data_IF_833448608677
#
_entry.id   IF_833448608677
#
_cell.length_a   1.000
_cell.length_b   1.000
_cell.length_c   1.000
_cell.angle_alpha   90.00
_cell.angle_beta   90.00
_cell.angle_gamma   90.00
#
_symmetry.space_group_name_H-M   'P 1'
#
loop_
_entity.id
_entity.type
_entity.pdbx_description
1 polymer ?
#
# COMPACT_ATOMS: atom_id res chain seq x y z
N UNK A 1 -28.45 -12.46 -2.07
CA UNK A 1 -27.95 -13.38 -1.55
C UNK A 1 -26.23 -13.71 -2.45
N UNK A 2 -25.47 -12.55 -1.95
CA UNK A 2 -24.39 -12.91 -2.74
C UNK A 2 -23.54 -14.09 -1.68
N UNK A 3 -22.97 -14.95 -2.39
CA UNK A 3 -22.02 -15.85 -1.27
C UNK A 3 -20.84 -15.41 -0.91
N UNK A 4 -20.85 -15.82 0.69
CA UNK A 4 -20.12 -15.91 1.52
C UNK A 4 -18.63 -16.64 1.02
N UNK A 5 -17.68 -16.55 -0.47
CA UNK A 5 -16.50 -17.17 -0.10
C UNK A 5 -15.65 -15.93 0.47
N UNK A 6 -14.94 -15.87 1.42
CA UNK A 6 -13.79 -14.99 1.61
C UNK A 6 -12.76 -15.81 0.58
N UNK A 7 -12.06 -14.80 -0.28
CA UNK A 7 -10.82 -15.14 -1.27
C UNK A 7 -10.06 -14.77 0.01
N UNK A 8 -9.17 -15.65 0.49
CA UNK A 8 -7.79 -15.22 1.20
C UNK A 8 -6.64 -15.50 0.07
N UNK A 9 -6.13 -14.31 -0.08
CA UNK A 9 -5.39 -14.02 -1.57
C UNK A 9 -4.12 -13.94 -0.94
N UNK A 10 -3.21 -14.89 -0.98
CA UNK A 10 -1.72 -14.75 -1.06
C UNK A 10 -1.11 -13.98 -1.73
N UNK A 11 -1.06 -12.68 -1.83
CA UNK A 11 0.19 -11.95 -2.49
C UNK A 11 1.90 -11.95 -2.43
N UNK A 12 2.46 -12.86 -3.29
CA UNK A 12 4.15 -13.08 -3.74
C UNK A 12 4.62 -11.73 -4.06
N UNK A 13 5.60 -11.41 -3.37
CA UNK A 13 6.04 -10.69 -4.06
C UNK A 13 8.05 -10.54 -3.75
N UNK A 14 8.82 -10.80 -4.80
CA UNK A 14 10.28 -10.48 -4.33
C UNK A 14 10.92 -12.27 -4.52
N UNK A 15 10.93 -13.00 -5.57
CA UNK A 15 11.79 -13.89 -5.20
C UNK A 15 13.73 -13.44 -5.50
N UNK A 16 14.22 -14.41 -4.38
CA UNK A 16 15.39 -14.04 -4.33
C UNK A 16 15.75 -15.46 -3.92
N UNK A 17 16.83 -16.11 -4.93
CA UNK A 17 17.11 -17.27 -4.64
C UNK A 17 18.53 -17.32 -4.70
N UNK A 18 18.90 -18.31 -4.32
CA UNK A 18 20.42 -18.75 -3.67
C UNK A 18 20.76 -20.24 -4.68
N UNK A 19 21.93 -19.60 -5.61
CA UNK A 19 22.38 -20.15 -6.02
C UNK A 19 22.23 -22.24 -7.04
N UNK A 20 21.81 -21.30 -8.51
CA UNK A 20 21.91 -21.93 -9.51
C UNK A 20 22.67 -21.22 -10.48
N UNK A 21 23.51 -20.76 -11.48
CA UNK A 21 23.77 -20.46 -12.61
C UNK A 21 23.11 -20.08 -13.81
N UNK A 22 21.60 -19.24 -12.96
CA UNK A 22 20.43 -18.77 -14.00
C UNK A 22 21.11 -17.90 -15.37
N UNK A 23 21.59 -18.20 -16.53
CA UNK A 23 22.23 -16.83 -17.81
C UNK A 23 21.15 -16.66 -18.19
N UNK A 24 19.97 -15.78 -17.06
CA UNK A 24 19.20 -14.79 -18.10
C UNK A 24 18.02 -13.99 -16.57
N UNK A 25 18.54 -14.30 -15.75
CA UNK A 25 17.18 -13.67 -14.36
C UNK A 25 17.83 -12.29 -14.18
N UNK A 26 17.11 -11.28 -13.98
CA UNK A 26 17.46 -10.14 -13.37
C UNK A 26 18.16 -10.30 -11.94
N UNK A 27 18.91 -10.55 -12.04
CA UNK A 27 20.13 -11.52 -10.92
C UNK A 27 20.72 -10.19 -9.84
N UNK A 28 20.43 -8.83 -10.18
CA UNK A 28 21.46 -7.66 -9.25
C UNK A 28 20.78 -7.24 -8.22
N UNK A 29 19.17 -6.29 -8.41
CA UNK A 29 19.25 -5.57 -7.54
C UNK A 29 18.70 -6.34 -6.28
N UNK A 30 17.61 -7.30 -6.17
CA UNK A 30 17.21 -7.64 -4.76
C UNK A 30 18.59 -8.69 -4.23
N UNK A 31 19.66 -9.19 -4.90
CA UNK A 31 20.81 -9.81 -4.24
C UNK A 31 21.31 -9.02 -3.82
N UNK A 32 21.51 -7.62 -4.07
CA UNK A 32 22.53 -6.98 -3.77
C UNK A 32 21.76 -5.98 -2.34
N UNK A 33 20.51 -5.85 -2.51
CA UNK A 33 19.91 -5.22 -0.95
C UNK A 33 19.39 -6.35 0.01
N UNK A 34 19.60 -7.45 -0.32
CA UNK A 34 19.30 -8.60 0.37
C UNK A 34 19.81 -8.64 1.84
N UNK A 35 20.87 -8.14 1.93
CA UNK A 35 22.09 -7.90 3.33
C UNK A 35 21.72 -6.64 4.15
N UNK A 36 20.74 -5.98 3.48
CA UNK A 36 20.24 -4.60 4.38
C UNK A 36 18.93 -4.91 5.21
N UNK A 37 18.70 -6.36 5.21
CA UNK A 37 17.57 -6.48 5.53
C UNK A 37 17.67 -7.50 6.87
N UNK A 38 17.92 -7.59 8.08
CA UNK A 38 18.75 -8.61 9.02
C UNK A 38 17.76 -9.71 8.67
N UNK A 39 16.22 -9.59 9.34
CA UNK A 39 15.13 -10.33 9.47
C UNK A 39 15.11 -11.84 7.74
N UNK A 40 15.61 -11.24 7.05
CA UNK A 40 16.46 -12.37 5.42
C UNK A 40 17.45 -12.92 6.19
N UNK A 41 18.40 -12.99 6.70
CA UNK A 41 19.16 -13.71 7.39
C UNK A 41 19.24 -14.61 8.63
N UNK A 42 17.49 -14.61 8.39
CA UNK A 42 17.43 -15.85 9.57
C UNK A 42 17.53 -16.94 8.35
N UNK A 43 17.77 -18.36 9.56
CA UNK A 43 16.98 -19.87 8.75
C UNK A 43 16.23 -20.28 9.66
N UNK A 44 15.03 -20.81 9.23
CA UNK A 44 13.73 -21.75 9.45
C UNK A 44 13.91 -22.60 9.00
N UNK A 45 12.57 -23.90 9.53
CA UNK A 45 12.45 -25.13 8.99
C UNK A 45 13.73 -25.41 8.66
N UNK A 46 14.35 -26.65 9.95
CA UNK A 46 15.40 -27.45 9.52
C UNK A 46 16.76 -26.95 9.22
N UNK A 47 16.51 -25.54 9.37
CA UNK A 47 17.82 -24.99 8.50
C UNK A 47 18.06 -24.30 7.24
N UNK A 48 16.88 -23.72 6.61
CA UNK A 48 16.66 -23.45 5.39
C UNK A 48 16.34 -22.03 5.54
N UNK A 49 17.26 -20.94 4.37
CA UNK A 49 16.78 -19.80 4.29
C UNK A 49 15.76 -18.82 4.23
N UNK A 50 15.84 -17.75 4.98
CA UNK A 50 14.06 -17.54 5.43
C UNK A 50 14.25 -17.21 3.70
N UNK A 51 12.22 -17.12 2.96
CA UNK A 51 12.27 -16.92 1.80
C UNK A 51 10.62 -16.28 2.40
N UNK A 52 10.72 -14.67 2.43
CA UNK A 52 9.77 -13.78 2.48
C UNK A 52 8.71 -13.53 1.30
N UNK A 53 7.42 -13.68 0.73
CA UNK A 53 6.90 -13.44 -0.62
C UNK A 53 5.71 -12.49 -0.14
N UNK A 54 5.21 -11.95 1.00
CA UNK A 54 3.89 -11.32 1.52
C UNK A 54 4.42 -9.95 1.79
N UNK A 55 5.65 -9.70 1.01
CA UNK A 55 5.60 -7.62 1.09
C UNK A 55 4.72 -7.15 0.66
N UNK A 56 3.55 -7.36 0.11
CA UNK A 56 2.54 -6.52 -0.45
C UNK A 56 1.43 -6.37 0.94
N UNK A 57 1.51 -7.74 2.22
CA UNK A 57 0.89 -7.49 3.54
C UNK A 57 1.35 -6.41 4.11
N UNK A 58 2.70 -6.37 4.34
CA UNK A 58 3.79 -5.91 5.28
C UNK A 58 5.05 -6.03 4.67
N UNK A 59 6.27 -5.03 4.00
CA UNK A 59 7.22 -4.82 3.80
C UNK A 59 7.78 -5.29 4.79
N UNK A 60 9.74 -5.70 4.90
CA UNK A 60 10.49 -5.85 5.84
C UNK A 60 10.86 -4.47 6.06
N UNK A 61 12.12 -4.11 7.26
CA UNK A 61 12.64 -2.78 7.74
C UNK A 61 14.02 -3.36 7.11
N UNK A 62 14.76 -2.52 6.37
CA UNK A 62 16.12 -2.34 6.39
C UNK A 62 16.85 -1.87 7.20
N UNK A 63 17.79 -1.87 8.02
CA UNK A 63 18.73 -2.02 8.63
C UNK A 63 18.82 -0.36 8.86
N UNK A 64 19.09 0.34 8.38
CA UNK A 64 19.01 1.77 8.35
C UNK A 64 17.27 2.36 9.33
N UNK A 65 16.22 1.60 8.62
CA UNK A 65 15.05 2.19 9.62
C UNK A 65 15.29 1.80 10.81
N UNK A 66 15.57 0.53 11.17
CA UNK A 66 15.86 -0.07 11.94
C UNK A 66 16.82 1.05 13.36
N UNK A 67 18.27 1.03 12.58
CA UNK A 67 18.88 2.30 13.53
C UNK A 67 18.30 3.50 13.81
N UNK A 68 17.37 4.54 13.25
CA UNK A 68 17.02 5.59 12.86
C UNK A 68 15.97 5.60 14.11
N UNK A 69 15.11 4.49 14.49
CA UNK A 69 14.36 4.60 15.64
C UNK A 69 15.64 4.32 16.55
N UNK A 70 16.02 3.39 16.66
CA UNK A 70 16.75 2.94 18.03
C UNK A 70 17.48 4.20 18.47
N UNK A 71 17.92 4.68 17.41
CA UNK A 71 19.19 5.83 18.07
C UNK A 71 18.11 6.64 18.39
N UNK A 72 17.59 7.27 17.94
CA UNK A 72 15.85 8.28 18.38
C UNK A 72 15.83 8.00 19.99
N UNK A 73 15.46 6.81 20.32
CA UNK A 73 14.73 5.62 21.19
C UNK A 73 16.43 6.09 22.44
N UNK A 74 17.77 6.11 21.74
CA UNK A 74 18.78 6.03 22.83
C UNK A 74 19.21 7.45 23.21
N UNK A 75 18.84 8.28 22.51
CA UNK A 75 20.03 9.09 22.37
C UNK A 75 19.05 10.86 22.31
N UNK A 76 17.83 10.69 21.80
CA UNK A 76 17.08 12.11 21.43
C UNK A 76 15.68 11.76 21.92
N UNK A 77 14.76 11.20 22.42
CA UNK A 77 13.94 10.75 23.08
C UNK A 77 13.27 11.94 23.58
N UNK A 78 12.19 12.62 23.26
CA UNK A 78 11.60 13.66 23.97
C UNK A 78 10.54 13.90 22.98
N UNK A 79 9.22 14.67 23.74
CA UNK A 79 8.18 15.28 22.87
C UNK A 79 8.49 16.56 22.14
N UNK A 80 7.85 16.26 20.52
CA UNK A 80 8.17 17.75 19.50
C UNK A 80 7.18 18.52 19.87
N UNK A 81 7.54 19.44 19.28
CA UNK A 81 7.15 21.45 19.34
C UNK A 81 7.19 21.98 20.45
N UNK A 82 7.02 20.90 22.02
CA UNK A 82 7.10 22.22 23.07
C UNK A 82 7.90 22.57 24.04
N UNK A 83 9.37 21.44 23.80
CA UNK A 83 9.98 21.64 24.80
C UNK A 83 11.12 22.26 24.77
N UNK A 84 11.52 23.29 25.27
CA UNK A 84 13.07 24.56 24.80
C UNK A 84 13.87 23.94 25.51
N UNK A 85 14.14 22.60 25.93
CA UNK A 85 15.57 21.88 25.55
C UNK A 85 16.21 21.06 24.54
N UNK A 86 17.26 21.10 24.56
CA UNK A 86 18.00 20.38 23.23
C UNK A 86 17.14 19.17 22.58
N UNK A 87 16.88 18.32 23.52
CA UNK A 87 16.50 16.92 22.99
C UNK A 87 15.11 17.61 22.82
N UNK A 88 14.38 18.12 23.13
CA UNK A 88 13.00 18.25 22.43
C UNK A 88 13.25 18.91 20.91
N UNK A 89 14.11 19.57 20.45
CA UNK A 89 14.37 20.62 19.21
C UNK A 89 14.87 19.90 18.51
N UNK A 90 15.84 18.71 19.00
CA UNK A 90 16.13 17.65 18.10
C UNK A 90 15.32 16.37 17.62
N UNK A 91 14.41 16.14 18.94
CA UNK A 91 13.35 15.31 18.54
C UNK A 91 12.13 15.68 17.25
N UNK A 92 11.99 17.08 17.51
CA UNK A 92 11.15 18.25 16.55
C UNK A 92 11.77 18.27 15.03
N UNK A 93 13.29 18.28 15.29
CA UNK A 93 14.04 18.62 13.62
C UNK A 93 13.78 17.17 12.65
N UNK A 94 14.09 16.48 13.43
CA UNK A 94 13.87 14.89 13.01
C UNK A 94 12.67 14.27 12.92
N UNK A 95 11.13 14.49 13.25
CA UNK A 95 9.81 14.55 13.36
C UNK A 95 9.65 15.32 12.00
N UNK A 96 9.83 16.90 11.87
CA UNK A 96 9.39 17.75 10.81
C UNK A 96 10.53 17.13 9.62
N UNK A 97 11.51 16.60 9.75
CA UNK A 97 12.41 16.64 8.69
C UNK A 97 11.98 15.44 7.82
N UNK A 98 11.26 13.92 8.84
CA UNK A 98 10.27 12.97 8.38
C UNK A 98 9.43 13.82 7.36
N UNK A 99 8.72 14.58 7.78
CA UNK A 99 7.55 15.28 7.07
C UNK A 99 8.13 15.89 5.64
N UNK A 100 9.15 16.38 6.14
CA UNK A 100 9.99 17.37 4.77
C UNK A 100 10.25 16.00 3.65
N UNK A 101 10.85 15.09 3.62
CA UNK A 101 11.09 14.07 3.45
C UNK A 101 9.88 13.15 2.64
N UNK A 102 8.69 13.31 3.22
CA UNK A 102 7.29 12.45 2.41
C UNK A 102 7.25 13.34 1.20
N UNK A 103 7.00 15.21 1.67
CA UNK A 103 6.61 15.84 1.06
C UNK A 103 7.14 15.58 -0.16
N UNK A 104 8.53 15.58 -0.56
CA UNK A 104 9.40 15.54 -1.40
C UNK A 104 9.13 14.52 -2.59
N UNK A 105 8.81 13.28 -1.75
CA UNK A 105 9.00 11.59 -2.24
C UNK A 105 7.74 11.80 -2.72
N UNK A 106 6.73 12.61 -2.75
CA UNK A 106 5.60 12.37 -3.24
C UNK A 106 4.99 13.61 -3.95
N UNK A 107 6.17 14.13 -4.40
CA UNK A 107 6.11 15.84 -4.72
C UNK A 107 4.57 16.44 -4.62
N UNK A 108 4.59 16.61 -3.23
CA UNK A 108 3.69 17.62 -2.38
C UNK A 108 4.50 19.14 -2.60
N UNK A 109 3.62 20.26 -2.57
CA UNK A 109 4.26 21.58 -2.39
C UNK A 109 4.55 22.30 -1.47
N UNK A 110 4.06 21.39 -0.37
CA UNK A 110 4.45 22.40 0.93
C UNK A 110 4.40 20.90 1.95
N UNK A 111 5.18 20.64 3.38
CA UNK A 111 5.05 19.70 3.96
C UNK A 111 3.90 19.84 4.53
N UNK A 112 3.12 20.62 4.72
CA UNK A 112 1.78 21.30 5.43
C UNK A 112 0.41 20.59 5.19
N UNK A 113 0.64 19.72 3.36
CA UNK A 113 -0.05 18.81 2.63
C UNK A 113 0.57 17.58 3.44
N UNK A 114 0.64 17.04 4.34
CA UNK A 114 1.01 16.06 4.76
C UNK A 114 0.76 15.75 6.04
N UNK A 115 0.19 14.88 6.30
CA UNK A 115 -0.45 14.83 7.88
C UNK A 115 -0.64 13.07 7.96
N UNK A 116 0.63 12.92 9.09
CA UNK A 116 0.61 11.63 9.93
C UNK A 116 -0.40 11.07 10.25
N UNK A 117 -0.76 9.93 9.97
CA UNK A 117 -1.76 8.86 11.25
C UNK A 117 -1.14 7.61 10.96
N UNK A 118 -1.52 6.81 11.64
CA UNK A 118 -1.38 5.63 12.18
C UNK A 118 -1.75 4.51 10.74
N UNK A 119 -1.72 5.06 9.66
CA UNK A 119 -1.73 4.28 8.25
C UNK A 119 -3.02 4.76 7.48
N UNK A 120 -3.16 4.37 6.38
CA UNK A 120 -3.86 4.28 5.43
C UNK A 120 -5.33 4.40 5.69
N UNK A 121 -5.68 3.34 6.59
CA UNK A 121 -6.86 3.59 6.89
C UNK A 121 -7.44 4.72 7.94
N UNK A 122 -6.45 5.00 9.30
CA UNK A 122 -6.87 6.04 9.88
C UNK A 122 -6.57 7.57 8.60
N UNK A 123 -5.90 7.32 7.72
CA UNK A 123 -5.76 8.32 6.85
C UNK A 123 -7.62 8.44 5.91
N UNK A 124 -7.98 7.06 5.52
CA UNK A 124 -9.20 7.39 4.59
C UNK A 124 -10.37 7.92 5.96
N UNK A 125 -10.41 7.14 6.96
CA UNK A 125 -11.19 7.58 8.13
C UNK A 125 -11.28 9.23 8.20
N UNK A 126 -9.85 9.72 8.26
CA UNK A 126 -9.65 11.22 8.47
C UNK A 126 -10.84 11.76 7.80
N UNK A 127 -10.30 11.83 5.84
CA UNK A 127 -10.86 12.30 5.22
C UNK A 127 -12.54 11.98 4.80
N UNK A 128 -12.97 10.77 5.62
CA UNK A 128 -14.77 10.65 5.99
C UNK A 128 -15.01 10.93 6.50
N UNK A 129 -14.46 11.37 7.98
CA UNK A 129 -14.82 11.78 9.42
C UNK A 129 -14.59 13.53 9.17
N UNK A 130 -13.43 13.60 8.38
CA UNK A 130 -14.11 15.35 8.44
C UNK A 130 -13.97 15.89 6.63
N UNK A 131 -13.67 15.84 6.47
CA UNK A 131 -14.08 16.21 4.55
C UNK A 131 -15.26 15.38 4.24
N UNK A 132 -15.77 14.72 4.46
CA UNK A 132 -16.96 13.88 4.27
C UNK A 132 -17.91 14.45 4.99
N UNK A 133 -18.63 14.40 5.97
CA UNK A 133 -19.12 14.67 7.17
C UNK A 133 -19.22 16.32 6.66
N UNK A 134 -18.44 17.02 6.49
CA UNK A 134 -18.51 18.33 6.58
C UNK A 134 -19.10 19.13 4.66
N UNK A 135 -19.04 17.95 3.35
CA UNK A 135 -19.23 17.86 2.32
C UNK A 135 -20.49 17.09 1.53
N UNK A 136 -20.69 16.26 2.34
CA UNK A 136 -21.49 15.41 1.91
C UNK A 136 -23.05 15.49 2.67
N UNK A 137 -24.02 15.13 1.71
CA UNK A 137 -25.27 15.01 2.30
C UNK A 137 -25.91 13.89 1.61
N UNK A 138 -27.34 13.61 2.47
CA UNK A 138 -28.15 12.79 1.86
C UNK A 138 -28.36 12.87 0.34
N UNK A 139 -27.96 11.93 -0.30
CA UNK A 139 -28.33 11.52 -2.01
C UNK A 139 -26.80 11.53 -2.66
N UNK A 140 -26.01 12.32 -2.26
CA UNK A 140 -24.51 12.75 -2.39
C UNK A 140 -24.18 11.62 -3.08
N UNK A 141 -23.44 11.12 -3.90
CA UNK A 141 -22.73 10.04 -4.38
C UNK A 141 -21.04 9.93 -4.10
N UNK A 142 -21.08 8.81 -3.76
CA UNK A 142 -19.20 8.47 -3.37
C UNK A 142 -19.07 6.97 -4.75
N UNK A 143 -18.20 7.36 -5.57
CA UNK A 143 -17.97 6.00 -6.35
C UNK A 143 -16.62 5.67 -6.09
N UNK A 144 -16.65 3.99 -5.71
CA UNK A 144 -15.68 3.62 -5.64
C UNK A 144 -15.40 2.44 -6.53
N UNK A 145 -14.06 1.21 -6.45
CA UNK A 145 -13.91 0.23 -7.28
C UNK A 145 -14.25 -0.87 -6.69
N UNK A 146 -14.49 -2.04 -7.15
CA UNK A 146 -14.64 -3.31 -6.78
C UNK A 146 -13.60 -4.21 -5.81
N UNK A 147 -12.63 -4.14 -6.62
CA UNK A 147 -11.08 -3.83 -6.08
C UNK A 147 -10.83 -3.11 -4.92
N UNK A 148 -10.86 -2.53 -4.40
CA UNK A 148 -10.68 -1.96 -2.72
C UNK A 148 -10.37 -2.23 -2.00
N UNK A 149 -8.99 -2.01 -1.17
CA UNK A 149 -9.26 -2.32 0.41
C UNK A 149 -10.41 -2.11 1.08
N UNK A 150 -10.58 -3.04 1.77
CA UNK A 150 -11.84 -2.78 3.24
C UNK A 150 -11.33 -1.46 3.80
N UNK A 151 -10.42 -0.80 3.78
CA UNK A 151 -9.98 0.32 4.36
C UNK A 151 -10.56 1.94 3.59
N UNK A 152 -10.86 1.55 1.93
CA UNK A 152 -11.49 2.88 1.31
C UNK A 152 -13.13 2.16 1.16
N UNK A 153 -13.33 1.41 1.76
CA UNK A 153 -14.98 1.02 1.72
C UNK A 153 -15.53 1.24 2.95
N UNK A 154 -15.26 0.43 3.92
CA UNK A 154 -16.09 0.87 5.13
C UNK A 154 -15.81 1.65 6.17
N UNK A 155 -15.48 3.02 5.77
CA UNK A 155 -15.33 4.37 6.14
C UNK A 155 -16.64 4.99 5.30
N UNK A 156 -16.85 4.73 4.16
CA UNK A 156 -17.76 5.22 3.43
C UNK A 156 -19.12 4.96 3.67
N UNK A 157 -19.57 3.29 4.04
CA UNK A 157 -20.47 2.31 4.27
C UNK A 157 -20.84 3.01 5.82
N UNK A 158 -20.06 3.22 6.78
CA UNK A 158 -20.37 4.18 7.70
C UNK A 158 -21.19 5.14 7.61
N UNK A 159 -20.42 6.22 6.45
CA UNK A 159 -20.99 7.75 6.55
C UNK A 159 -22.43 7.48 5.43
N UNK A 160 -22.57 6.55 4.66
CA UNK A 160 -23.36 6.19 4.58
C UNK A 160 -25.09 5.64 5.16
N UNK A 161 -24.31 5.32 6.33
CA UNK A 161 -25.48 4.78 7.23
C UNK A 161 -25.75 6.15 7.97
N UNK A 162 -24.43 6.75 8.36
CA UNK A 162 -24.60 8.18 9.28
C UNK A 162 -25.64 9.10 8.10
N UNK A 163 -25.34 9.40 7.26
CA UNK A 163 -25.49 10.53 6.22
C UNK A 163 -26.55 10.08 5.10
N UNK A 164 -26.77 9.25 4.79
CA UNK A 164 -27.54 8.23 3.52
C UNK A 164 -26.92 8.77 2.08
N UNK A 165 -25.68 9.05 2.40
CA UNK A 165 -24.83 9.09 1.05
C UNK A 165 -25.19 7.63 0.07
N UNK A 166 -24.92 8.00 -0.91
CA UNK A 166 -25.16 6.59 -1.86
C UNK A 166 -23.72 6.17 -2.29
N UNK A 167 -23.21 4.79 -2.18
CA UNK A 167 -21.90 3.97 -2.68
C UNK A 167 -22.59 3.58 -3.70
N UNK A 168 -21.69 3.83 -4.77
CA UNK A 168 -21.32 2.90 -6.71
C UNK A 168 -20.15 2.20 -6.82
N UNK A 169 -19.63 1.43 -7.19
CA UNK A 169 -19.16 0.35 -7.22
C UNK A 169 -18.60 0.73 -9.08
N UNK A 170 -17.69 0.99 -9.61
CA UNK A 170 -16.92 0.17 -10.98
C UNK A 170 -16.41 -0.60 -10.81
N UNK A 171 -17.16 -1.80 -11.69
CA UNK A 171 -17.02 -3.04 -12.23
C UNK A 171 -15.47 -3.37 -13.18
N UNK A 172 -14.75 -4.63 -12.61
CA UNK A 172 -13.76 -4.88 -13.35
C UNK A 172 -14.40 -5.24 -15.22
N UNK A 173 -13.24 -4.76 -16.27
CA UNK A 173 -13.10 -5.04 -17.48
C UNK A 173 -13.00 -7.05 -17.84
N UNK A 174 -12.60 -6.77 -18.91
CA UNK A 174 -12.19 -8.70 -19.10
C UNK A 174 -10.84 -8.85 -18.90
N UNK A 175 -9.83 -7.79 -18.89
CA UNK A 175 -8.61 -8.11 -18.27
C UNK A 175 -8.42 -7.99 -16.37
N UNK A 176 -9.44 -7.79 -15.98
CA UNK A 176 -9.30 -7.86 -14.27
C UNK A 176 -9.00 -6.13 -13.97
N UNK A 177 -8.69 -5.48 -14.79
CA UNK A 177 -8.97 -3.73 -14.41
C UNK A 177 -10.08 -3.29 -14.34
N UNK A 178 -9.51 -2.10 -13.85
CA UNK A 178 -10.62 -1.15 -13.95
C UNK A 178 -11.52 -0.83 -15.19
N UNK A 179 -13.08 -0.94 -15.15
CA UNK A 179 -13.52 -0.30 -16.69
C UNK A 179 -13.94 1.22 -15.90
N UNK A 180 -13.37 1.49 -16.91
CA UNK A 180 -13.16 3.38 -16.89
C UNK A 180 -14.95 3.56 -17.42
N UNK A 181 -15.13 2.89 -18.28
CA UNK A 181 -15.99 3.13 -19.29
C UNK A 181 -17.49 3.00 -18.46
N UNK A 182 -17.59 2.00 -17.45
CA UNK A 182 -18.42 1.53 -16.46
C UNK A 182 -18.17 2.85 -15.32
N UNK A 183 -17.08 3.19 -14.80
CA UNK A 183 -16.63 3.75 -13.82
C UNK A 183 -17.53 5.26 -14.16
N UNK A 184 -17.30 5.66 -15.06
CA UNK A 184 -17.79 7.42 -16.24
C UNK A 184 -19.27 6.85 -16.08
N UNK A 185 -19.72 5.81 -16.13
CA UNK A 185 -21.26 5.94 -16.49
C UNK A 185 -22.21 5.76 -15.08
N UNK A 186 -21.39 5.96 -13.87
CA UNK A 186 -21.91 5.78 -12.23
C UNK A 186 -21.64 7.44 -12.17
N UNK A 187 -20.57 8.28 -12.92
CA UNK A 187 -20.46 9.60 -12.29
C UNK A 187 -22.19 10.50 -12.74
N UNK A 188 -22.26 11.28 -11.86
CA UNK A 188 -23.61 12.24 -11.79
C UNK A 188 -23.54 13.60 -11.51
N UNK A 189 -24.33 14.43 -10.93
CA UNK A 189 -24.39 15.87 -10.92
C UNK A 189 -24.35 15.55 -8.95
N UNK A 190 -24.85 14.49 -8.68
CA UNK A 190 -24.58 14.57 -7.25
C UNK A 190 -23.18 13.51 -7.08
N UNK A 191 -22.15 13.31 -7.49
CA UNK A 191 -21.15 12.71 -7.46
C UNK A 191 -20.27 13.68 -6.85
N UNK A 192 -19.73 13.44 -5.70
CA UNK A 192 -18.59 14.47 -4.91
C UNK A 192 -17.51 14.03 -4.54
N UNK A 193 -17.43 13.02 -4.54
CA UNK A 193 -15.99 11.88 -4.27
C UNK A 193 -16.09 10.84 -4.97
N UNK A 194 -14.69 10.43 -5.80
CA UNK A 194 -14.37 9.38 -6.11
C UNK A 194 -13.10 8.81 -5.95
N UNK A 195 -13.40 7.73 -4.97
CA UNK A 195 -12.26 6.88 -3.83
C UNK A 195 -11.65 5.61 -4.45
N UNK A 196 -10.38 5.59 -4.92
CA UNK A 196 -9.65 4.31 -5.64
C UNK A 196 -8.38 4.19 -5.54
N UNK A 197 -8.17 2.65 -5.02
CA UNK A 197 -6.83 2.02 -5.36
C UNK A 197 -6.04 2.64 -6.18
N UNK A 198 -4.97 3.06 -6.49
CA UNK A 198 -3.72 3.59 -7.39
C UNK A 198 -3.34 2.30 -8.18
N UNK A 199 -2.89 1.09 -7.44
CA UNK A 199 -2.53 0.08 -7.84
C UNK A 199 -3.39 -0.74 -6.63
N UNK A 200 -3.63 -1.73 -7.23
CA UNK A 200 -4.55 -2.85 -6.61
C UNK A 200 -3.73 -4.04 -5.70
N UNK A 201 -3.77 -4.04 -4.61
CA UNK A 201 -3.63 -5.03 -3.48
C UNK A 201 -3.97 -6.38 -3.82
N UNK A 202 -4.42 -7.08 -4.26
CA UNK A 202 -5.27 -8.35 -5.01
C UNK A 202 -4.69 -8.71 -6.47
N UNK A 203 -4.73 -7.48 -7.20
CA UNK A 203 -4.58 -8.17 -9.13
C UNK A 203 -3.58 -6.94 -9.37
N UNK A 204 -2.78 -6.32 -8.70
CA UNK A 204 -2.00 -5.77 -9.38
C UNK A 204 -2.17 -4.87 -10.31
N UNK A 205 -2.93 -4.88 -11.02
CA UNK A 205 -3.03 -3.86 -11.87
C UNK A 205 -3.01 -2.62 -10.78
N UNK A 206 -2.61 -1.64 -12.27
CA UNK A 206 -2.30 -0.21 -12.09
C UNK A 206 -3.45 0.70 -12.65
N UNK A 207 -4.15 1.17 -12.31
CA UNK A 207 -5.06 2.19 -12.07
C UNK A 207 -4.79 3.46 -13.25
N UNK A 208 -5.62 3.71 -14.12
CA UNK A 208 -5.40 4.56 -14.92
C UNK A 208 -6.45 6.12 -14.08
N UNK A 209 -5.05 6.84 -13.45
CA UNK A 209 -5.91 7.44 -12.69
C UNK A 209 -5.91 8.93 -13.19
N UNK A 210 -5.11 9.23 -14.07
CA UNK A 210 -5.38 10.25 -14.90
C UNK A 210 -6.84 10.80 -15.55
N UNK A 211 -7.54 9.27 -16.10
CA UNK A 211 -8.77 9.14 -16.93
C UNK A 211 -9.24 9.45 -15.55
N UNK A 212 -9.67 8.38 -14.37
CA UNK A 212 -10.23 9.07 -12.87
C UNK A 212 -10.64 10.60 -12.64
N UNK A 213 -9.26 11.32 -12.55
CA UNK A 213 -9.29 12.24 -12.23
C UNK A 213 -10.13 13.50 -13.16
N UNK A 214 -9.60 13.09 -14.72
CA UNK A 214 -10.27 13.87 -15.77
C UNK A 214 -12.15 14.10 -15.67
N UNK A 215 -13.19 12.73 -15.37
CA UNK A 215 -13.79 12.12 -15.09
C UNK A 215 -14.27 13.06 -14.03
N UNK A 216 -13.62 12.83 -12.77
CA UNK A 216 -14.27 12.96 -11.76
C UNK A 216 -14.21 15.00 -11.66
N UNK A 217 -13.24 15.57 -12.68
CA UNK A 217 -12.87 16.89 -12.62
C UNK A 217 -14.29 17.72 -13.45
N UNK A 218 -14.97 16.74 -14.30
CA UNK A 218 -16.07 16.98 -15.07
C UNK A 218 -17.40 17.20 -14.57
N UNK A 219 -17.43 16.18 -13.01
CA UNK A 219 -18.56 16.21 -12.36
C UNK A 219 -18.38 17.08 -11.60
N UNK A 220 -17.13 17.96 -10.54
CA UNK A 220 -16.59 18.65 -9.97
C UNK A 220 -16.36 17.75 -8.57
N UNK A 221 -16.23 16.90 -8.32
CA UNK A 221 -15.97 15.21 -7.51
C UNK A 221 -14.66 15.27 -7.25
N UNK A 222 -14.36 15.32 -5.95
CA UNK A 222 -12.77 14.93 -5.38
C UNK A 222 -12.44 13.97 -5.27
N UNK A 223 -10.74 13.76 -5.78
CA UNK A 223 -10.33 12.08 -5.83
C UNK A 223 -9.40 11.66 -4.53
N UNK A 224 -9.88 10.80 -4.28
CA UNK A 224 -8.89 10.41 -3.35
C UNK A 224 -8.54 9.16 -3.47
N UNK A 225 -7.14 8.71 -3.76
CA UNK A 225 -5.84 7.89 -4.06
C UNK A 225 -5.56 6.80 -2.08
N UNK A 226 -5.96 5.58 -3.02
CA UNK A 226 -5.37 4.71 -2.06
C UNK A 226 -4.09 4.33 -2.81
N UNK A 227 -2.77 4.84 -2.13
CA UNK A 227 -1.32 4.70 -3.16
C UNK A 227 -1.07 3.62 -2.39
N UNK A 228 -1.25 2.79 -0.87
CA UNK A 228 -0.68 1.95 -0.40
C UNK A 228 -0.09 0.80 -1.02
N UNK A 229 -0.16 0.33 -2.50
CA UNK A 229 0.41 -0.18 -3.48
C UNK A 229 1.38 0.52 -4.41
N UNK A 230 1.17 1.91 -4.60
CA UNK A 230 2.02 2.59 -5.63
C UNK A 230 3.27 3.16 -5.14
N UNK A 231 2.88 3.98 -3.64
CA UNK A 231 4.01 4.79 -3.47
C UNK A 231 5.40 3.88 -2.91
N UNK A 232 5.50 2.06 -2.73
CA UNK A 232 6.43 2.02 -2.29
C UNK A 232 7.65 1.34 -3.25
N UNK A 233 6.57 0.98 -4.76
CA UNK A 233 6.64 -0.23 -5.90
C UNK A 233 6.88 1.51 -7.40
N UNK A 234 6.68 2.50 -7.11
CA UNK A 234 6.59 3.54 -8.44
C UNK A 234 7.01 4.96 -7.85
N UNK A 235 7.13 5.58 -8.70
CA UNK A 235 7.40 7.04 -8.54
C UNK A 235 5.76 7.83 -8.38
N UNK A 236 5.48 8.54 -7.37
CA UNK A 236 4.25 9.06 -7.45
C UNK A 236 4.23 10.27 -7.42
N UNK A 237 3.89 11.21 -8.34
CA UNK A 237 3.61 12.94 -8.00
C UNK A 237 2.65 13.59 -8.00
N UNK A 238 2.04 13.72 -6.63
CA UNK A 238 0.66 13.86 -6.54
C UNK A 238 -0.01 15.51 -7.19
N UNK A 239 1.16 16.28 -7.85
CA UNK A 239 0.96 17.22 -8.68
C UNK A 239 0.55 16.98 -10.10
N UNK A 240 1.35 16.14 -10.70
CA UNK A 240 0.98 15.44 -11.99
C UNK A 240 -0.49 14.77 -11.99
N UNK A 241 -0.54 13.64 -10.63
CA UNK A 241 -1.86 12.90 -10.64
C UNK A 241 -2.99 14.26 -10.47
N UNK A 242 -2.76 15.30 -10.61
CA UNK A 242 -3.87 15.94 -9.37
C UNK A 242 -4.69 15.29 -8.84
N UNK A 243 -4.83 15.05 -7.78
CA UNK A 243 -5.46 14.12 -6.97
C UNK A 243 -5.83 14.98 -5.64
N UNK A 244 -6.50 14.94 -5.14
CA UNK A 244 -7.19 15.75 -3.84
C UNK A 244 -6.74 15.02 -2.65
N UNK A 245 -6.48 14.36 -2.46
CA UNK A 245 -6.02 13.32 -1.60
C UNK A 245 -5.28 11.84 -1.73
N UNK A 246 -4.57 11.82 -1.35
CA UNK A 246 -3.80 10.37 -1.06
C UNK A 246 -3.28 9.57 -0.22
N UNK A 247 -3.56 8.99 0.34
CA UNK A 247 -2.98 7.75 1.23
C UNK A 247 -1.84 6.76 1.27
N UNK A 248 -1.19 6.38 1.93
CA UNK A 248 -0.37 5.29 2.49
C UNK A 248 0.28 5.05 3.66
N UNK A 249 0.47 3.84 3.84
CA UNK A 249 1.39 3.23 4.73
C UNK A 249 2.75 2.50 4.94
N UNK A 250 3.36 3.63 6.35
CA UNK A 250 4.38 2.80 6.37
C UNK A 250 5.32 2.05 6.46
N UNK A 251 4.62 0.77 6.75
CA UNK A 251 4.58 -0.96 7.00
C UNK A 251 4.79 -1.20 5.59
N UNK A 252 4.34 -0.74 4.56
CA UNK A 252 4.65 -1.64 2.92
C UNK A 252 5.69 -1.07 2.40
N UNK A 253 6.16 0.38 2.88
CA UNK A 253 7.51 1.24 2.05
C UNK A 253 8.56 0.79 3.07
N UNK A 254 8.82 -0.16 3.55
CA UNK A 254 10.42 -0.80 4.50
C UNK A 254 10.08 0.56 6.07
N UNK A 255 8.86 1.04 6.11
CA UNK A 255 9.06 1.92 7.31
C UNK A 255 8.35 1.10 8.40
N UNK A 256 8.09 1.54 9.62
CA UNK A 256 7.74 1.19 11.03
C UNK A 256 5.91 0.66 10.69
N UNK A 257 5.85 0.11 11.24
CA UNK A 257 3.90 -0.31 11.73
C UNK A 257 3.41 1.05 12.58
N UNK A 258 2.17 1.12 12.61
CA UNK A 258 1.80 2.17 13.46
C UNK A 258 1.82 3.91 12.80
N UNK A 259 2.47 3.99 11.74
CA UNK A 259 2.62 5.09 11.05
C UNK A 259 2.38 5.02 9.48
N UNK A 260 1.46 5.92 8.65
CA UNK A 260 1.08 6.14 7.20
C UNK A 260 1.27 8.15 7.37
N UNK A 261 0.99 8.48 6.50
CA UNK A 261 0.59 9.44 6.06
C UNK A 261 -1.06 9.69 5.23
N UNK A 262 -1.40 11.06 5.36
CA UNK A 262 -2.20 11.51 4.20
C UNK A 262 -1.59 12.54 3.26
N UNK A 263 -1.71 12.78 2.27
CA UNK A 263 -1.43 13.68 1.73
C UNK A 263 -2.39 14.72 1.02
N UNK A 264 -2.99 15.70 1.82
CA UNK A 264 -4.45 16.52 0.64
C UNK A 264 -4.08 18.17 0.12
N UNK A 265 -4.65 18.60 -0.33
CA UNK A 265 -4.22 19.31 -1.25
C UNK A 265 -4.25 21.24 -0.05
N UNK A 266 -3.70 21.43 0.18
CA UNK A 266 -4.08 22.66 0.90
C UNK A 266 -5.72 23.38 1.24
N UNK A 267 -5.58 23.81 0.07
CA UNK A 267 -6.91 24.51 -0.26
C UNK A 267 -8.33 23.48 0.71
N UNK A 268 -8.15 22.46 0.22
CA UNK A 268 -8.81 21.45 1.33
C UNK A 268 -9.02 21.29 2.67
N UNK A 269 -7.94 21.15 2.98
CA UNK A 269 -6.88 20.73 4.23
C UNK A 269 -7.58 21.63 5.31
N UNK A 270 -7.33 23.24 4.46
CA UNK A 270 -7.70 24.58 5.17
C UNK A 270 -9.34 24.49 5.56
N UNK A 271 -10.46 23.59 4.75
CA UNK A 271 -11.50 24.15 5.38
C UNK A 271 -11.98 22.90 5.88
N UNK A 272 -10.93 21.63 6.06
CA UNK A 272 -11.55 20.47 7.00
C UNK A 272 -11.57 20.88 8.39
N UNK A 273 -12.59 20.56 9.41
CA UNK A 273 -13.00 20.70 10.68
C UNK A 273 -11.66 19.55 11.06
N UNK A 274 -11.13 20.17 12.57
CA UNK A 274 -10.76 18.49 12.99
C UNK A 274 -11.95 17.60 13.49
N UNK A 275 -11.00 16.08 13.35
CA UNK A 275 -11.87 14.85 13.37
C UNK A 275 -11.70 13.98 14.74
N UNK A 276 -10.64 14.53 15.77
CA UNK A 276 -10.50 14.29 16.71
C UNK A 276 -10.08 15.32 17.54
N UNK A 277 -10.62 15.44 18.71
CA UNK A 277 -9.64 17.05 19.92
C UNK A 277 -8.92 16.29 20.83
N UNK A 278 -7.78 17.16 21.27
CA UNK A 278 -6.84 16.62 22.15
C UNK A 278 -5.59 18.05 22.08
N UNK A 279 -4.46 17.58 23.02
CA UNK A 279 -3.57 18.37 22.93
C UNK A 279 -2.80 18.42 21.05
N UNK A 280 -2.03 19.63 20.84
CA UNK A 280 -1.39 19.85 19.96
C UNK A 280 -1.86 20.68 18.79
N UNK A 281 -3.37 19.97 18.44
CA UNK A 281 -4.16 20.68 17.47
C UNK A 281 -4.71 21.49 17.97
N UNK A 282 -4.75 22.12 18.74
CA UNK A 282 -5.34 23.21 19.09
C UNK A 282 -4.32 24.72 19.26
N UNK A 283 -5.47 26.04 19.11
CA UNK A 283 -4.38 27.40 19.16
C UNK A 283 -4.94 28.17 20.68
N UNK A 284 -6.09 28.12 20.78
CA UNK A 284 -6.64 28.29 22.50
C UNK A 284 -7.83 27.09 22.79
N UNK A 285 -7.47 27.39 23.80
CA UNK A 285 -8.55 26.66 24.38
C UNK A 285 -9.23 27.43 25.53
N UNK A 286 -10.65 27.89 25.49
CA UNK A 286 -11.35 28.60 26.11
C UNK A 286 -12.66 27.20 27.61
N UNK A 287 -12.81 27.30 28.60
CA UNK A 287 -13.91 26.67 28.69
C UNK A 287 -15.31 26.64 28.05
N UNK A 288 -15.53 27.63 27.26
CA UNK A 288 -16.67 27.53 26.39
C UNK A 288 -16.38 26.88 24.96
N UNK A 289 -15.73 27.38 24.70
CA UNK A 289 -14.94 26.67 23.36
C UNK A 289 -13.29 26.79 23.21
N UNK A 290 -12.54 26.01 21.88
CA UNK A 290 -11.20 26.03 21.27
C UNK A 290 -11.44 26.54 19.89
N UNK A 291 -10.44 26.80 19.43
CA UNK A 291 -9.63 26.95 18.47
C UNK A 291 -8.72 26.08 18.22
N UNK A 292 -8.51 26.13 16.30
CA UNK A 292 -8.00 25.09 16.42
C UNK A 292 -6.14 25.61 15.58
N UNK A 293 -5.62 24.78 15.50
CA UNK A 293 -4.11 24.80 14.87
C UNK A 293 -4.54 24.26 13.10
N UNK A 294 -3.02 25.48 12.41
CA UNK A 294 -3.26 25.27 10.86
C UNK A 294 -3.40 23.58 10.35
N UNK A 295 -3.53 22.91 9.30
CA UNK A 295 -2.65 21.83 9.19
C UNK A 295 -1.41 22.24 8.96
N UNK A 296 -0.78 20.88 8.89
CA UNK A 296 -1.28 19.43 9.31
C UNK A 296 -1.64 19.05 10.82
N UNK A 297 -1.04 20.15 12.05
CA UNK A 297 -1.21 19.87 13.12
C UNK A 297 -2.93 20.01 13.88
N UNK A 298 -3.77 20.38 12.78
CA UNK A 298 -4.88 20.56 13.25
C UNK A 298 -5.90 18.97 13.46
N UNK A 299 -5.15 17.61 12.31
CA UNK A 299 -5.38 16.61 12.30
C UNK A 299 -4.68 15.94 13.07
N UNK A 300 -3.27 16.09 14.04
CA UNK A 300 -3.03 15.54 14.45
C UNK A 300 -2.73 15.93 16.69
N UNK A 301 -4.02 14.88 16.92
CA UNK A 301 -4.43 15.22 18.08
C UNK A 301 -3.03 14.26 18.73
N UNK A 302 -2.82 14.94 19.82
CA UNK A 302 -2.11 14.32 21.14
C UNK A 302 -0.43 14.16 21.19
N UNK A 303 0.40 13.47 21.70
CA UNK A 303 2.03 13.48 21.33
C UNK A 303 1.89 11.78 19.93
N UNK A 304 2.28 12.31 19.38
CA UNK A 304 2.62 11.89 18.03
C UNK A 304 3.31 10.79 17.95
N UNK A 305 3.23 9.25 17.13
CA UNK A 305 4.09 8.59 16.95
C UNK A 305 5.42 8.54 16.44
N UNK A 306 6.67 9.61 17.42
CA UNK A 306 7.56 10.43 17.22
C UNK A 306 8.81 9.26 15.85
N UNK A 307 9.03 8.38 17.41
CA UNK A 307 9.77 7.48 16.68
C UNK A 307 9.68 6.96 15.22
N UNK A 308 8.32 6.56 14.78
CA UNK A 308 7.62 6.08 14.20
C UNK A 308 7.85 6.93 13.11
N UNK A 309 7.50 8.15 12.95
CA UNK A 309 7.55 9.40 11.44
C UNK A 309 8.86 9.47 11.10
N UNK A 310 10.47 9.25 12.58
CA UNK A 310 11.75 9.33 12.18
C UNK A 310 11.58 7.69 10.77
N UNK A 311 11.29 7.10 11.57
CA UNK A 311 11.76 5.46 10.59
C UNK A 311 11.25 5.62 9.46
N UNK A 312 9.67 6.34 9.20
CA UNK A 312 9.25 6.38 7.58
C UNK A 312 9.87 7.29 7.50
N UNK A 313 10.64 8.46 7.41
CA UNK A 313 11.71 9.49 7.21
C UNK A 313 12.81 8.50 6.11
N UNK A 314 13.47 7.51 7.24
CA UNK A 314 14.88 6.98 7.31
C UNK A 314 13.91 5.53 5.80
N UNK A 315 13.18 5.08 5.46
CA UNK A 315 12.67 4.52 4.89
C UNK A 315 12.39 5.16 3.60
N UNK A 316 11.82 6.41 3.62
CA UNK A 316 11.89 7.38 2.60
C UNK A 316 13.43 7.51 1.81
N UNK A 317 14.35 8.12 2.57
CA UNK A 317 16.18 8.23 2.55
C UNK A 317 16.22 6.79 1.63
N UNK A 318 16.15 5.27 2.36
CA UNK A 318 16.82 4.49 1.80
C UNK A 318 15.90 3.78 0.30
N UNK A 319 14.44 4.17 0.40
CA UNK A 319 14.11 3.85 -1.28
C UNK A 319 14.42 4.92 -2.21
N UNK A 320 14.73 6.03 -1.78
CA UNK A 320 14.75 7.40 -2.62
C UNK A 320 16.62 7.23 -2.89
N UNK A 321 17.25 6.75 -2.44
CA UNK A 321 18.91 6.00 -2.46
C UNK A 321 18.99 4.81 -3.52
N UNK A 322 18.11 4.09 -3.47
CA UNK A 322 17.60 3.23 -4.95
C UNK A 322 17.36 3.84 -5.95
N UNK A 323 16.16 4.90 -5.79
CA UNK A 323 15.98 5.21 -6.89
C UNK A 323 14.30 4.19 -7.67
N UNK A 324 13.17 5.40 -7.22
CA UNK A 324 12.15 4.94 -7.49
C UNK A 324 11.91 4.36 -9.23
N UNK A 325 12.28 4.71 -9.74
CA UNK A 325 12.64 4.23 -11.36
C UNK A 325 13.00 3.16 -11.44
N UNK A 326 14.07 2.90 -10.97
CA UNK A 326 14.79 1.44 -10.75
C UNK A 326 13.80 0.74 -10.09
N UNK A 327 13.36 0.72 -9.09
CA UNK A 327 12.30 -0.11 -8.06
C UNK A 327 11.38 -0.58 -9.19
N UNK A 328 10.37 0.34 -9.75
CA UNK A 328 9.45 0.23 -10.80
C UNK A 328 10.36 -0.94 -12.17
N UNK A 329 10.97 -0.49 -12.94
CA UNK A 329 11.72 -1.48 -13.75
C UNK A 329 12.08 -2.62 -13.23
N UNK A 330 12.74 -2.82 -12.35
CA UNK A 330 13.09 -4.54 -11.63
C UNK A 330 11.78 -5.05 -11.11
N UNK A 331 10.78 -4.66 -10.87
CA UNK A 331 9.48 -5.12 -10.44
C UNK A 331 8.73 -5.44 -11.60
N UNK A 332 9.05 -4.78 -12.74
CA UNK A 332 8.26 -5.00 -13.96
C UNK A 332 8.67 -6.07 -14.06
N UNK A 333 10.38 -6.40 -14.08
CA UNK A 333 11.18 -8.09 -14.77
C UNK A 333 10.41 -8.78 -14.29
N UNK A 334 10.58 -8.49 -12.42
CA UNK A 334 10.07 -9.42 -11.56
C UNK A 334 8.25 -10.23 -12.39
N UNK A 335 7.26 -8.96 -12.02
CA UNK A 335 5.91 -9.44 -12.59
C UNK A 335 5.98 -9.97 -13.93
N UNK A 336 7.49 -9.78 -14.86
CA UNK A 336 7.33 -10.60 -16.10
C UNK A 336 7.91 -11.98 -16.09
N UNK A 337 8.69 -11.89 -15.38
CA UNK A 337 9.41 -13.30 -15.22
C UNK A 337 8.45 -14.21 -14.34
N UNK A 338 7.81 -13.88 -13.22
CA UNK A 338 6.76 -14.60 -12.40
C UNK A 338 5.52 -15.63 -13.70
N UNK A 339 5.15 -14.56 -14.44
CA UNK A 339 4.20 -15.17 -15.50
C UNK A 339 4.88 -16.15 -17.01
N UNK A 340 6.02 -15.28 -17.18
CA UNK A 340 6.37 -16.37 -18.63
C UNK A 340 7.53 -17.03 -18.07
N UNK A 341 8.32 -17.53 -17.09
CA UNK A 341 9.04 -18.72 -16.80
C UNK A 341 8.80 -19.60 -15.67
N UNK A 342 8.83 -20.78 -15.79
CA UNK A 342 8.58 -21.75 -15.07
C UNK A 342 9.16 -21.13 -13.38
N UNK A 343 8.51 -21.23 -12.89
CA UNK A 343 8.75 -21.12 -10.95
C UNK A 343 9.02 -22.95 -10.45
N UNK A 344 10.34 -22.96 -10.60
CA UNK A 344 10.86 -24.63 -10.91
C UNK A 344 10.15 -25.39 -9.88
N UNK A 345 10.53 -24.39 -8.72
CA UNK A 345 9.91 -24.69 -6.99
C UNK A 345 8.19 -24.44 -6.49
N UNK A 346 7.69 -23.45 -7.06
CA UNK A 346 6.39 -22.78 -6.61
C UNK A 346 5.34 -24.20 -7.64
N UNK A 347 5.61 -24.57 -8.64
CA UNK A 347 5.35 -25.61 -9.33
C UNK A 347 4.96 -27.04 -9.03
N UNK A 348 6.74 -26.98 -8.79
CA UNK A 348 6.29 -28.49 -7.51
C UNK A 348 5.56 -28.27 -6.46
N UNK A 349 5.49 -27.37 -5.62
CA UNK A 349 4.90 -27.82 -4.62
C UNK A 349 3.53 -27.99 -4.68
N UNK A 350 2.77 -27.04 -5.67
CA UNK A 350 1.31 -26.89 -5.86
C UNK A 350 0.33 -28.55 -6.93
N UNK A 351 1.75 -29.09 -7.42
CA UNK A 351 1.48 -30.63 -8.24
C UNK A 351 1.66 -31.38 -7.00
N UNK A 352 2.17 -31.45 -6.34
CA UNK A 352 2.42 -32.09 -4.58
C UNK A 352 1.14 -32.02 -4.35
N UNK A 353 0.46 -30.92 -3.55
CA UNK A 353 -0.68 -31.03 -3.10
C UNK A 353 -1.79 -31.41 -3.79
N UNK A 354 -1.74 -31.38 -5.02
CA UNK A 354 -2.85 -32.01 -5.96
C UNK A 354 -2.77 -33.49 -6.50
N UNK A 355 -2.17 -34.01 -6.22
CA UNK A 355 -1.75 -35.25 -6.84
C UNK A 355 -2.17 -36.70 -5.31
N UNK A 356 -3.00 -37.37 -5.13
CA UNK A 356 -2.98 -38.49 -4.44
C UNK A 356 -1.60 -39.31 -4.39
N UNK A 357 -1.16 -39.42 -3.19
CA UNK A 357 0.30 -39.94 -2.81
C UNK A 357 0.39 -41.35 -3.39
N UNK A 358 1.01 -41.35 -4.28
CA UNK A 358 1.45 -42.41 -5.38
C UNK A 358 2.89 -41.91 -6.25
N UNK A 359 4.15 -42.78 -6.07
CA UNK A 359 5.07 -42.92 -7.32
C UNK A 359 5.57 -41.39 -7.45
N UNK A 360 6.94 -41.49 -7.03
CA UNK A 360 7.97 -40.56 -7.05
C UNK A 360 9.31 -41.75 -8.07
N UNK A 361 8.68 -41.58 -9.54
CA UNK A 361 9.79 -42.19 -10.68
C UNK A 361 10.44 -40.94 -11.00
N UNK A 362 12.22 -41.49 -10.80
CA UNK A 362 12.85 -40.64 -11.14
C UNK A 362 13.24 -40.61 -12.97
N UNK A 363 12.58 -39.89 -13.18
CA UNK A 363 13.00 -39.30 -14.70
C UNK A 363 13.10 -37.66 -15.16
N UNK A 364 14.28 -37.84 -15.50
CA UNK A 364 14.79 -36.28 -16.90
C UNK A 364 14.29 -35.19 -16.08
N UNK A 365 15.01 -34.17 -15.96
CA UNK A 365 13.94 -32.89 -15.59
C UNK A 365 13.29 -32.32 -16.91
N UNK A 366 11.83 -32.55 -17.18
CA UNK A 366 11.04 -32.16 -18.08
C UNK A 366 10.77 -30.68 -17.87
N UNK A 367 10.79 -29.82 -18.74
CA UNK A 367 10.52 -28.63 -18.87
C UNK A 367 9.34 -28.37 -18.18
N UNK A 368 9.96 -27.31 -16.93
CA UNK A 368 8.98 -27.12 -15.98
C UNK A 368 7.38 -26.22 -16.09
N UNK A 369 6.22 -26.46 -15.75
CA UNK A 369 5.16 -25.53 -16.49
C UNK A 369 5.52 -24.31 -15.66
N UNK A 370 4.45 -23.30 -16.26
CA UNK A 370 4.46 -22.36 -15.69
C UNK A 370 3.26 -22.49 -14.81
N UNK A 371 3.15 -21.05 -13.96
CA UNK A 371 2.06 -21.09 -12.87
C UNK A 371 0.20 -21.02 -13.66
N UNK A 372 0.45 -20.69 -14.65
CA UNK A 372 -0.36 -20.72 -15.25
C UNK A 372 -1.08 -21.96 -16.08
N UNK A 373 0.02 -22.81 -16.05
CA UNK A 373 -0.37 -24.32 -16.83
C UNK A 373 -0.51 -25.41 -15.80
N UNK A 374 -0.28 -24.57 -14.58
CA UNK A 374 -0.70 -25.84 -13.58
C UNK A 374 -2.49 -26.03 -13.42
N UNK A 375 -2.79 -27.02 -13.60
CA UNK A 375 -4.07 -27.74 -13.60
C UNK A 375 -5.06 -27.20 -12.30
N UNK A 376 -5.91 -26.45 -12.60
CA UNK A 376 -7.02 -26.26 -11.15
C UNK A 376 -6.27 -24.71 -10.78
N UNK A 377 -5.28 -23.99 -10.89
CA UNK A 377 -4.69 -23.08 -10.90
C UNK A 377 -5.29 -21.78 -11.43
N UNK A 378 -5.92 -20.84 -10.78
CA UNK A 378 -6.36 -19.87 -11.30
C UNK A 378 -5.28 -18.37 -11.19
N UNK A 379 -4.49 -17.66 -11.35
CA UNK A 379 -3.85 -16.44 -11.42
C UNK A 379 -5.00 -15.19 -11.75
N UNK A 380 -4.59 -13.95 -11.13
CA UNK A 380 -5.48 -12.87 -10.77
C UNK A 380 -4.82 -11.67 -11.21
N UNK A 381 -5.77 -11.07 -11.84
CA UNK A 381 -4.89 -9.28 -12.11
C UNK A 381 -4.03 -9.81 -14.05
N UNK A 382 -4.15 -8.59 -14.41
CA UNK A 382 -3.46 -8.55 -16.10
C UNK A 382 -2.81 -9.48 -16.39
N UNK A 383 -2.61 -10.35 -17.10
CA UNK A 383 -0.95 -10.67 -17.83
C UNK A 383 -0.23 -9.54 -18.35
N UNK A 384 0.89 -9.23 -17.28
CA UNK A 384 1.85 -8.61 -18.03
C UNK A 384 2.55 -8.61 -19.32
N UNK A 385 2.05 -9.56 -20.22
CA UNK A 385 2.60 -10.07 -21.29
C UNK A 385 1.87 -9.73 -22.36
N UNK A 386 0.51 -8.68 -22.22
CA UNK A 386 -0.42 -8.19 -22.60
C UNK A 386 -0.11 -6.44 -23.16
N UNK A 387 0.83 -6.24 -22.13
CA UNK A 387 1.49 -4.78 -22.41
C UNK A 387 0.54 -3.94 -20.97
N UNK A 388 -0.42 -4.49 -20.18
CA UNK A 388 -1.07 -3.40 -19.15
C UNK A 388 -0.32 -3.75 -17.65
N UNK A 389 -0.33 -2.04 -17.40
CA UNK A 389 0.61 -1.94 -16.40
C UNK A 389 0.45 -2.57 -14.95
N UNK A 390 1.07 -3.12 -14.60
CA UNK A 390 1.18 -4.11 -13.20
C UNK A 390 2.46 -4.09 -12.29
N UNK A 391 2.43 -3.88 -10.89
CA UNK A 391 3.14 -4.36 -9.81
C UNK A 391 3.27 -5.72 -9.90
N UNK A 392 4.32 -5.97 -9.58
CA UNK A 392 5.24 -7.64 -9.25
C UNK A 392 4.59 -8.35 -8.22
N UNK A 393 3.30 -8.36 -8.24
CA UNK A 393 2.17 -9.22 -7.24
C UNK A 393 1.32 -9.96 -8.26
N UNK A 394 1.21 -11.33 -7.58
CA UNK A 394 0.61 -12.36 -8.11
C UNK A 394 -0.12 -13.09 -7.13
N UNK A 395 -1.43 -12.49 -6.87
CA UNK A 395 -2.46 -13.73 -6.42
C UNK A 395 -2.99 -14.32 -7.36
N UNK A 396 -3.14 -16.22 -6.56
CA UNK A 396 -3.44 -17.11 -7.50
C UNK A 396 -4.84 -17.71 -6.34
N UNK A 397 -5.05 -18.69 -6.92
CA UNK A 397 -6.19 -19.73 -6.43
C UNK A 397 -6.35 -21.13 -6.83
N UNK A 398 -6.56 -22.17 -6.47
CA UNK A 398 -6.52 -23.47 -6.42
C UNK A 398 -8.40 -24.08 -6.49
N UNK A 399 -8.23 -24.81 -7.50
CA UNK A 399 -9.85 -25.04 -7.22
C UNK A 399 -10.37 -26.34 -6.69
N UNK A 400 -9.29 -27.55 -6.22
CA UNK A 400 -9.38 -27.90 -5.32
C UNK A 400 -8.84 -27.92 -3.66
N UNK A 401 -8.13 -26.90 -3.40
CA UNK A 401 -7.16 -26.88 -2.36
C UNK A 401 -7.50 -25.39 -2.18
N UNK A 402 -8.15 -25.32 -0.34
CA UNK A 402 -8.36 -24.29 -0.07
C UNK A 402 -6.88 -23.50 0.17
N UNK A 403 -7.27 -21.78 0.09
CA UNK A 403 -6.27 -21.12 0.07
C UNK A 403 -5.23 -21.27 1.51
N UNK A 404 -5.67 -21.39 2.57
CA UNK A 404 -4.38 -21.18 3.80
C UNK A 404 -4.01 -22.89 3.95
N UNK A 405 -4.74 -23.98 3.33
CA UNK A 405 -3.79 -25.08 3.06
C UNK A 405 -2.80 -25.11 2.13
N UNK A 406 -3.26 -24.00 0.84
CA UNK A 406 -2.10 -24.23 0.21
C UNK A 406 -0.82 -22.96 0.71
N UNK A 407 -1.18 -22.30 1.58
CA UNK A 407 -0.07 -21.30 1.96
C UNK A 407 0.74 -22.38 3.19
N UNK A 408 0.12 -23.40 4.12
CA UNK A 408 0.67 -23.64 5.23
C UNK A 408 1.52 -24.31 4.20
N UNK A 409 1.50 -25.04 3.30
CA UNK A 409 2.04 -26.26 2.39
C UNK A 409 3.63 -24.96 1.91
N UNK A 410 3.47 -24.40 1.35
CA UNK A 410 4.38 -23.45 0.65
C UNK A 410 5.20 -22.85 1.52
N UNK A 411 4.78 -22.36 3.20
CA UNK A 411 5.60 -22.27 4.06
C UNK A 411 6.19 -23.24 4.19
N UNK A 412 5.89 -24.65 4.67
CA UNK A 412 6.82 -25.65 5.21
C UNK A 412 7.96 -26.07 3.90
N UNK A 413 7.43 -26.25 2.84
CA UNK A 413 8.33 -26.91 1.77
C UNK A 413 9.32 -25.62 0.86
N UNK A 414 9.41 -24.24 1.04
CA UNK A 414 9.87 -23.53 0.09
C UNK A 414 10.52 -22.63 1.77
N UNK A 415 10.06 -22.48 2.51
CA UNK A 415 11.03 -21.60 3.39
C UNK A 415 11.96 -22.16 3.68
#
# INVERSE_FOLDING_TARGET
MVARRTVELIAACAVVTHGVALSSAPVSMGNSLRSDFPILQQRIWEDKPLVYLDSAATSQKPSAVLEAMQRHQERDNANVHRGAHLLSVRSTEAYEGARDKLARFVNARSRSEIVFTRGATEAINLVAQSWGRSNLQEGDEVVLTVMEHHSNIVPWQLLQEERGIVLKFAQLDEHECLDVAHLRSLISPRTKLIAVAHVSNTLGCVNPVSEVVTAARAAGAAVLLDACQSVPHMPVDVQALDCDFLVASGHKMGGPSGVGFLYGKMELLEKMPPWQGGGEMIRDVFLEKSTFAPPPSRFEAGTPAITQAIGLGAAVDYLSAIGMDAVEKYEHQLGTYLYSRHAPRLCACVRACASPLGSASSRRPALRPRLSEIPGLRLYGPDPRQGIPRAALCAFNHETVHAADLATFLDQVES
#
